data_IF_570953052257
#
_entry.id   IF_570953052257
#
_cell.length_a   1.000
_cell.length_b   1.000
_cell.length_c   1.000
_cell.angle_alpha   90.00
_cell.angle_beta   90.00
_cell.angle_gamma   90.00
#
_symmetry.space_group_name_H-M   'P 1'
#
loop_
_entity.id
_entity.type
_entity.pdbx_description
1 polymer ?
#
# COMPACT_ATOMS: atom_id res chain seq x y z
N UNK A 1 -6.76 9.95 32.78
CA UNK A 1 -6.38 10.35 31.23
C UNK A 1 -5.57 9.15 31.11
N UNK A 2 -5.73 9.33 29.73
CA UNK A 2 -5.05 8.68 29.00
C UNK A 2 -3.38 9.16 28.00
N UNK A 3 -3.06 7.98 27.61
CA UNK A 3 -1.53 8.98 27.17
C UNK A 3 -0.51 7.56 26.08
N UNK A 4 -0.08 8.52 24.91
CA UNK A 4 0.52 7.66 23.94
C UNK A 4 1.64 8.17 24.08
N UNK A 5 2.66 6.93 24.43
CA UNK A 5 4.32 7.20 24.18
C UNK A 5 4.72 7.03 23.55
N UNK A 6 5.49 7.48 22.23
CA UNK A 6 5.72 6.77 21.18
C UNK A 6 7.26 6.38 21.34
N UNK A 7 7.97 5.68 20.59
CA UNK A 7 9.42 5.08 20.91
C UNK A 7 9.46 4.73 19.12
N UNK A 8 11.02 5.25 18.75
CA UNK A 8 11.53 4.67 17.56
C UNK A 8 12.74 4.15 17.59
N UNK A 9 13.19 2.78 17.28
CA UNK A 9 13.70 1.67 17.25
C UNK A 9 14.13 1.53 15.79
N UNK A 10 15.06 2.94 15.32
CA UNK A 10 15.86 2.40 13.71
C UNK A 10 15.14 2.65 12.59
N UNK A 11 14.17 1.27 12.63
CA UNK A 11 13.27 0.74 11.36
C UNK A 11 11.84 0.61 11.99
N UNK A 12 11.45 0.09 12.88
CA UNK A 12 10.16 0.38 13.89
C UNK A 12 9.63 0.96 15.01
N UNK A 13 8.86 1.43 14.59
CA UNK A 13 7.94 2.43 15.01
C UNK A 13 6.57 1.96 16.09
N UNK A 14 7.17 2.36 17.26
CA UNK A 14 6.60 1.88 18.18
C UNK A 14 5.51 3.02 19.27
N UNK A 15 4.15 2.46 19.66
CA UNK A 15 3.85 3.58 20.39
C UNK A 15 2.77 2.94 21.69
N UNK A 16 3.23 3.22 22.91
CA UNK A 16 2.46 2.36 24.26
C UNK A 16 1.43 3.43 24.76
N UNK A 17 0.10 2.77 25.07
CA UNK A 17 -0.78 3.54 25.44
C UNK A 17 -1.19 2.84 26.83
N UNK A 18 -0.94 4.17 27.71
CA UNK A 18 -1.12 4.06 29.32
C UNK A 18 -2.48 4.75 29.59
N UNK A 19 -3.23 4.38 30.36
CA UNK A 19 -4.81 4.92 31.11
C UNK A 19 -4.60 4.90 32.74
N UNK A 20 -3.80 6.10 33.34
CA UNK A 20 -3.55 6.78 34.47
C UNK A 20 -1.90 6.07 33.95
N UNK A 21 -1.12 4.72 34.96
CA UNK A 21 -0.09 4.32 35.37
C UNK A 21 -0.16 2.88 34.58
N UNK A 22 -1.32 2.28 33.97
CA UNK A 22 -0.91 0.97 33.78
C UNK A 22 -1.21 0.96 32.45
N UNK A 23 -0.37 -0.02 31.62
CA UNK A 23 -0.10 0.08 30.37
C UNK A 23 -1.39 -1.18 29.80
N UNK A 24 -2.49 -0.31 28.86
CA UNK A 24 -3.27 -1.02 27.96
C UNK A 24 -3.21 -1.70 26.86
N UNK A 25 -2.19 -0.93 26.00
CA UNK A 25 -2.21 -1.25 23.97
C UNK A 25 -1.05 -0.87 23.83
N UNK A 26 -0.29 -1.79 23.00
CA UNK A 26 0.87 -0.99 22.13
C UNK A 26 0.72 -1.21 20.77
N UNK A 27 1.30 -0.52 20.09
CA UNK A 27 1.11 -0.68 18.78
C UNK A 27 2.57 -0.45 17.85
N UNK A 28 2.78 -1.16 17.05
CA UNK A 28 4.03 -1.28 16.17
C UNK A 28 3.84 -1.11 14.84
N UNK A 29 4.75 -0.83 14.21
CA UNK A 29 4.65 -0.23 12.25
C UNK A 29 6.11 -0.55 12.31
N UNK A 30 6.12 -1.07 11.16
CA UNK A 30 7.25 -2.04 10.83
C UNK A 30 7.42 -1.77 9.38
N UNK A 31 8.62 -1.16 8.66
CA UNK A 31 8.60 -0.74 7.05
C UNK A 31 10.04 -1.77 6.73
N UNK A 32 9.62 -2.76 5.95
CA UNK A 32 10.43 -3.98 5.16
C UNK A 32 11.04 -3.50 4.28
N UNK A 33 11.89 -2.81 3.33
CA UNK A 33 12.34 -1.94 2.27
C UNK A 33 11.42 -1.53 1.52
N UNK A 34 10.65 -1.35 0.48
CA UNK A 34 9.77 -0.90 -0.38
C UNK A 34 8.46 -1.06 -0.22
N UNK A 35 8.32 -2.32 1.01
CA UNK A 35 6.87 -2.40 1.50
C UNK A 35 5.69 -1.81 1.76
N UNK A 36 4.51 -1.65 1.53
CA UNK A 36 3.79 -0.90 2.74
C UNK A 36 4.75 -0.88 3.95
N UNK A 37 3.85 -0.22 4.99
CA UNK A 37 3.81 -0.75 6.57
C UNK A 37 3.40 -1.75 7.02
N UNK A 38 3.46 -2.29 7.95
CA UNK A 38 2.98 -3.48 8.33
C UNK A 38 2.24 -3.09 9.88
N UNK A 39 1.26 -3.01 10.29
CA UNK A 39 0.93 -2.38 11.67
C UNK A 39 0.37 -3.22 12.49
N UNK A 40 0.39 -3.41 13.46
CA UNK A 40 0.11 -4.40 14.36
C UNK A 40 -0.29 -3.55 15.71
N UNK A 41 -1.10 -4.27 16.22
CA UNK A 41 -1.75 -3.62 17.45
C UNK A 41 -1.98 -5.21 18.29
N UNK A 42 -1.42 -5.00 20.06
CA UNK A 42 -1.43 -5.79 21.34
C UNK A 42 -2.56 -5.29 22.08
N UNK A 43 -3.20 -5.93 22.99
CA UNK A 43 -3.29 -5.47 23.98
C UNK A 43 -1.82 -6.21 25.14
N UNK A 44 -2.02 -5.46 26.68
CA UNK A 44 -0.77 -5.47 27.50
C UNK A 44 -1.65 -6.87 28.16
N UNK A 45 -0.39 -7.65 28.79
CA UNK A 45 -0.76 -9.12 29.52
C UNK A 45 -1.62 -9.31 30.32
N UNK A 46 -1.77 -8.16 31.38
CA UNK A 46 -2.78 -8.07 32.53
C UNK A 46 -4.16 -7.20 32.37
N UNK A 47 -4.55 -6.87 30.62
CA UNK A 47 -5.53 -6.41 30.28
C UNK A 47 -7.45 -7.57 30.23
N UNK A 48 -7.64 -7.19 30.80
CA UNK A 48 -9.18 -8.00 30.94
C UNK A 48 -9.95 -7.88 29.76
N UNK A 49 -10.85 -8.79 29.49
CA UNK A 49 -11.95 -8.48 28.59
C UNK A 49 -13.17 -7.14 28.65
N UNK A 50 -12.86 -6.83 30.17
CA UNK A 50 -13.59 -6.14 31.09
C UNK A 50 -12.81 -4.44 30.66
N UNK A 51 -11.64 -4.70 30.95
CA UNK A 51 -10.77 -3.35 30.53
C UNK A 51 -10.84 -3.05 29.21
N UNK A 52 -10.86 -4.06 28.35
CA UNK A 52 -11.05 -4.17 26.82
C UNK A 52 -12.09 -2.97 26.20
N UNK A 53 -13.21 -3.61 27.08
CA UNK A 53 -14.57 -3.20 26.62
C UNK A 53 -15.00 -1.57 27.05
N UNK A 54 -13.99 -1.58 28.09
CA UNK A 54 -14.32 0.27 29.10
C UNK A 54 -13.23 1.41 28.51
N UNK A 55 -12.04 0.70 27.78
CA UNK A 55 -11.26 1.30 26.81
C UNK A 55 -11.09 0.94 25.55
N UNK A 56 -12.00 0.18 24.50
CA UNK A 56 -12.42 -0.05 23.19
C UNK A 56 -12.00 0.85 22.82
N UNK A 57 -13.12 2.06 22.71
CA UNK A 57 -12.76 3.40 21.64
C UNK A 57 -11.79 4.58 22.49
N UNK A 58 -10.77 3.89 23.44
CA UNK A 58 -9.72 5.01 23.86
C UNK A 58 -8.56 4.14 22.82
N UNK A 59 -9.34 2.88 23.02
CA UNK A 59 -7.64 1.92 21.89
C UNK A 59 -7.99 2.71 20.60
N UNK A 60 -9.28 2.62 20.16
CA UNK A 60 -9.37 2.60 19.15
C UNK A 60 -8.99 3.71 18.21
N UNK A 61 -9.39 5.18 19.20
CA UNK A 61 -8.65 6.61 18.57
C UNK A 61 -7.20 6.20 18.91
N UNK A 62 -6.50 5.75 19.71
CA UNK A 62 -4.96 5.97 19.72
C UNK A 62 -4.44 5.35 19.02
N UNK A 63 -5.04 3.99 18.52
CA UNK A 63 -4.82 3.48 17.10
C UNK A 63 -4.08 3.94 16.11
N UNK A 64 -5.95 5.09 15.84
CA UNK A 64 -6.08 5.71 14.43
C UNK A 64 -4.87 6.89 14.72
N UNK A 65 -4.82 7.45 15.84
CA UNK A 65 -3.73 8.69 16.09
C UNK A 65 -2.22 7.93 15.49
N UNK A 66 -2.20 6.69 16.24
CA UNK A 66 -0.86 6.21 15.70
C UNK A 66 -0.70 6.04 14.48
N UNK A 67 -1.46 5.15 13.45
CA UNK A 67 -1.29 5.57 12.46
C UNK A 67 -1.38 6.49 11.08
N UNK A 68 -2.15 7.36 11.22
CA UNK A 68 -1.84 9.10 10.88
C UNK A 68 -0.35 9.63 11.55
N UNK A 69 -0.05 9.83 12.28
CA UNK A 69 1.44 10.50 12.51
C UNK A 69 2.59 9.43 11.55
N UNK A 70 2.57 7.95 11.35
CA UNK A 70 3.31 7.21 10.79
C UNK A 70 2.95 7.60 9.06
N UNK A 71 1.94 8.11 8.73
CA UNK A 71 1.31 7.95 7.27
C UNK A 71 2.07 10.07 7.00
N UNK A 72 2.09 10.52 8.16
CA UNK A 72 2.89 12.19 7.34
C UNK A 72 3.89 11.97 7.86
N UNK A 73 4.63 10.95 8.54
CA UNK A 73 6.09 10.46 8.40
C UNK A 73 6.28 10.15 7.25
N UNK A 74 5.71 9.22 6.81
CA UNK A 74 5.94 8.89 5.53
C UNK A 74 6.09 9.81 3.93
N UNK A 75 4.92 10.49 3.99
CA UNK A 75 4.79 11.71 3.09
C UNK A 75 5.97 12.23 2.93
N UNK A 76 6.22 12.93 4.24
CA UNK A 76 7.81 13.64 4.30
C UNK A 76 8.74 13.10 4.09
N UNK A 77 8.96 11.59 4.16
CA UNK A 77 9.99 11.10 3.65
C UNK A 77 10.03 11.08 1.49
N UNK A 78 8.61 10.78 1.61
CA UNK A 78 8.58 10.80 0.11
C UNK A 78 8.78 12.69 -0.45
N UNK A 79 8.47 13.45 -0.01
CA UNK A 79 9.03 14.37 -0.33
C UNK A 79 10.19 15.36 -0.62
N UNK A 80 10.96 14.70 0.67
CA UNK A 80 12.55 14.44 0.41
C UNK A 80 13.59 14.12 -0.66
N UNK A 81 13.17 12.94 -0.62
CA UNK A 81 13.62 11.88 -2.06
C UNK A 81 13.01 13.18 -3.10
N UNK A 82 11.68 13.34 -3.64
CA UNK A 82 11.46 13.81 -4.74
C UNK A 82 12.39 15.54 -4.85
N UNK A 83 12.34 15.93 -3.90
CA UNK A 83 13.30 17.08 -3.11
C UNK A 83 14.75 17.39 -3.62
N UNK A 84 15.00 16.04 -3.51
CA UNK A 84 16.81 15.30 -3.53
C UNK A 84 17.13 15.30 -5.13
N UNK A 85 15.84 14.75 -5.93
CA UNK A 85 16.06 14.26 -7.27
C UNK A 85 15.88 15.25 -8.05
N UNK A 86 15.42 16.57 -7.57
CA UNK A 86 15.19 17.81 -8.56
C UNK A 86 16.35 18.44 -8.66
N UNK A 87 17.24 18.41 -7.19
CA UNK A 87 18.64 19.29 -7.02
C UNK A 87 19.72 18.52 -8.13
N UNK A 88 19.66 17.20 -8.61
CA UNK A 88 20.51 16.49 -9.09
C UNK A 88 19.86 16.54 -10.78
N UNK A 89 19.08 17.12 -11.56
CA UNK A 89 18.39 17.34 -12.71
C UNK A 89 19.47 18.59 -13.33
N UNK A 90 20.74 18.18 -14.18
CA UNK A 90 21.09 19.30 -14.89
C UNK A 90 19.86 19.83 -15.63
N UNK A 91 19.82 21.19 -15.73
CA UNK A 91 18.63 22.18 -16.59
C UNK A 91 19.42 21.47 -18.00
N UNK A 92 18.47 20.52 -18.86
CA UNK A 92 18.49 20.32 -20.37
C UNK A 92 18.57 21.37 -21.09
N UNK A 93 19.49 21.79 -21.25
CA UNK A 93 19.01 23.41 -22.46
C UNK A 93 17.99 23.29 -23.28
N UNK A 94 16.80 23.89 -23.22
CA UNK A 94 15.98 23.90 -24.40
C UNK A 94 16.62 24.24 -25.49
N UNK A 95 16.36 23.59 -26.63
CA UNK A 95 17.22 23.72 -28.07
C UNK A 95 15.32 24.24 -28.59
N UNK A 96 15.35 25.69 -28.85
CA UNK A 96 14.48 26.01 -29.91
C UNK A 96 14.07 25.45 -30.84
N UNK A 97 12.78 25.57 -31.46
CA UNK A 97 12.47 25.68 -32.84
C UNK A 97 13.22 25.12 -34.03
N UNK A 98 13.04 24.17 -34.53
CA UNK A 98 12.71 23.96 -36.20
C UNK A 98 12.08 23.42 -37.07
N UNK A 99 11.52 23.59 -37.64
CA UNK A 99 10.38 23.03 -38.71
C UNK A 99 10.21 22.51 -39.38
N UNK A 100 8.79 21.60 -39.40
CA UNK A 100 8.69 20.45 -39.90
C UNK A 100 9.23 20.17 -41.83
N UNK A 101 9.40 19.10 -42.03
CA UNK A 101 9.79 18.55 -43.14
C UNK A 101 8.92 17.02 -43.76
N UNK A 102 7.64 17.04 -44.36
CA UNK A 102 7.18 16.20 -44.24
C UNK A 102 7.87 14.86 -45.69
N UNK A 103 7.17 13.80 -45.88
CA UNK A 103 7.36 12.57 -46.87
C UNK A 103 8.45 11.85 -47.11
N UNK A 104 8.04 10.43 -47.28
CA UNK A 104 6.85 9.87 -48.17
C UNK A 104 6.31 8.70 -47.97
N UNK A 105 4.79 8.57 -48.57
CA UNK A 105 4.07 8.01 -49.02
C UNK A 105 4.79 6.21 -49.70
N UNK A 106 4.70 5.16 -49.02
CA UNK A 106 5.05 4.13 -49.95
C UNK A 106 3.41 3.10 -49.93
N UNK A 107 3.07 3.17 -51.23
CA UNK A 107 1.84 2.62 -51.62
C UNK A 107 1.97 1.07 -50.95
N UNK A 108 1.13 0.55 -50.87
CA UNK A 108 0.34 -0.70 -50.59
C UNK A 108 0.51 -1.94 -52.46
N UNK A 109 0.67 -3.16 -52.05
CA UNK A 109 -0.12 -3.65 -53.05
C UNK A 109 -1.16 -4.97 -52.47
N UNK A 110 -1.98 -4.80 -53.06
CA UNK A 110 -3.10 -5.35 -52.43
C UNK A 110 -3.10 -6.94 -52.44
N UNK A 111 -3.90 -7.68 -51.57
CA UNK A 111 -4.31 -9.41 -51.37
C UNK A 111 -4.54 -10.06 -52.79
N UNK A 112 -4.64 -11.35 -52.51
CA UNK A 112 -5.17 -11.94 -51.55
C UNK A 112 -5.01 -13.61 -50.66
N UNK A 113 -5.59 -13.66 -49.93
CA UNK A 113 -6.69 -14.86 -49.60
C UNK A 113 -6.69 -15.46 -48.09
N UNK A 114 -8.12 -15.01 -48.08
CA UNK A 114 -8.56 -15.46 -47.56
C UNK A 114 -9.08 -17.15 -46.93
N UNK A 115 -8.67 -17.72 -45.55
CA UNK A 115 -9.13 -18.32 -44.94
C UNK A 115 -9.95 -18.38 -43.84
N UNK A 116 -11.22 -19.30 -43.66
CA UNK A 116 -11.87 -19.26 -42.85
C UNK A 116 -11.85 -19.50 -41.47
N UNK A 117 -11.93 -18.45 -40.48
CA UNK A 117 -11.99 -18.92 -39.17
C UNK A 117 -13.19 -18.67 -38.52
N UNK A 118 -14.44 -19.68 -38.21
CA UNK A 118 -15.08 -19.48 -37.44
C UNK A 118 -14.89 -19.85 -36.18
N UNK A 119 -15.45 -19.57 -34.53
CA UNK A 119 -16.18 -19.55 -33.70
C UNK A 119 -15.81 -19.14 -33.00
N UNK A 120 -16.82 -18.45 -32.04
CA UNK A 120 -16.58 -17.72 -30.79
C UNK A 120 -16.80 -18.77 -29.40
N UNK A 121 -16.18 -17.93 -28.47
CA UNK A 121 -15.82 -19.20 -26.88
C UNK A 121 -17.40 -19.38 -26.66
N UNK A 122 -18.20 -20.69 -26.75
CA UNK A 122 -19.17 -21.10 -26.05
C UNK A 122 -18.60 -21.97 -24.46
N UNK A 123 -18.76 -20.95 -23.52
CA UNK A 123 -19.03 -21.45 -22.18
C UNK A 123 -20.24 -22.52 -22.30
N UNK A 124 -19.70 -24.04 -22.38
CA UNK A 124 -20.99 -24.74 -21.06
C UNK A 124 -20.18 -25.43 -19.88
N UNK A 125 -21.19 -25.42 -18.95
CA UNK A 125 -20.67 -26.17 -17.48
C UNK A 125 -21.32 -27.79 -17.50
N UNK A 126 -20.48 -28.81 -17.61
CA UNK A 126 -21.37 -29.81 -16.83
C UNK A 126 -19.76 -30.57 -16.52
N UNK A 127 -19.31 -30.79 -15.07
CA UNK A 127 -20.55 -31.56 -14.65
C UNK A 127 -20.14 -33.13 -14.51
N UNK A 128 -19.24 -33.26 -14.15
CA UNK A 128 -18.14 -34.50 -13.30
C UNK A 128 -16.92 -34.48 -12.70
N UNK A 129 -16.82 -34.49 -11.61
CA UNK A 129 -17.09 -36.25 -10.89
C UNK A 129 -16.65 -36.00 -9.03
N UNK A 130 -17.65 -36.24 -8.67
CA UNK A 130 -17.41 -36.73 -7.40
C UNK A 130 -16.47 -37.91 -7.01
N UNK A 131 -15.34 -38.07 -6.37
CA UNK A 131 -15.11 -39.01 -5.13
C UNK A 131 -15.81 -38.97 -4.18
N UNK A 132 -16.43 -40.35 -3.56
CA UNK A 132 -16.93 -40.39 -2.33
C UNK A 132 -15.72 -40.39 -1.47
N UNK A 133 -15.87 -39.73 0.11
CA UNK A 133 -15.43 -40.67 1.29
C UNK A 133 -16.36 -39.31 2.37
N UNK A 134 -17.52 -39.62 3.30
CA UNK A 134 -17.14 -39.69 4.84
C UNK A 134 -18.56 -40.07 5.47
N UNK A 135 -18.18 -40.72 6.48
CA UNK A 135 -18.69 -41.16 7.80
C UNK A 135 -19.14 -39.70 8.47
#
# INVERSE_FOLDING_TARGET
>A
MSKLHYRNLSHNQEAELYIGDRLIARFSATVDGTSLPTYSAWLATDVTEEDYQAHHETIHQAYIEFVKKQSVNESKLIDRIQADKEVDQPEEPSNVDEPAQPEPRVEEPEEPSTVDEPAQPEVDQTGDTAPQVEE
#
